data_IF_707958509710
#
_entry.id   IF_707958509710
#
_cell.length_a   1.000
_cell.length_b   1.000
_cell.length_c   1.000
_cell.angle_alpha   90.00
_cell.angle_beta   90.00
_cell.angle_gamma   90.00
#
_symmetry.space_group_name_H-M   'P 1'
#
loop_
_entity.id
_entity.type
_entity.pdbx_description
1 polymer ?
#
# COMPACT_ATOMS: atom_id res chain seq x y z
N UNK A 1 -6.81 -9.59 -9.24
CA UNK A 1 -5.46 -8.41 -9.21
C UNK A 1 -6.42 -7.12 -8.61
N UNK A 2 -4.95 -6.66 -7.85
CA UNK A 2 -5.46 -5.05 -7.10
C UNK A 2 -4.92 -4.31 -7.92
N UNK A 3 -5.33 -2.96 -7.61
CA UNK A 3 -5.62 -1.92 -8.23
C UNK A 3 -4.53 -1.06 -7.48
N UNK A 4 -3.66 -0.70 -7.38
CA UNK A 4 -2.88 0.37 -6.80
C UNK A 4 -2.38 1.33 -7.44
N UNK A 5 -1.87 2.45 -7.17
CA UNK A 5 -1.01 3.63 -7.00
C UNK A 5 0.09 3.63 -6.99
N UNK A 6 0.70 3.93 -8.25
CA UNK A 6 2.18 3.74 -7.91
C UNK A 6 3.00 5.22 -9.05
N UNK A 7 4.59 5.17 -8.39
CA UNK A 7 5.20 6.38 -9.48
C UNK A 7 5.98 5.63 -9.62
N UNK A 8 7.07 5.77 -11.42
CA UNK A 8 8.17 5.38 -11.24
C UNK A 8 9.47 6.01 -11.84
N UNK A 9 9.08 7.25 -11.37
CA UNK A 9 10.00 8.96 -11.37
C UNK A 9 9.29 10.01 -10.18
N UNK A 10 10.10 10.38 -9.78
CA UNK A 10 9.74 11.82 -9.10
C UNK A 10 8.65 13.10 -9.81
N UNK A 11 7.73 13.14 -9.15
CA UNK A 11 6.85 14.74 -9.55
C UNK A 11 5.68 15.05 -9.00
N UNK A 12 5.06 15.96 -9.49
CA UNK A 12 3.82 16.29 -9.45
C UNK A 12 2.77 15.22 -9.64
N UNK A 13 1.04 15.58 -9.27
CA UNK A 13 0.30 14.42 -9.46
C UNK A 13 0.43 13.55 -10.92
N UNK A 14 0.92 14.37 -11.93
CA UNK A 14 0.59 13.65 -12.83
C UNK A 14 1.47 12.47 -12.95
N UNK A 15 2.68 12.11 -12.48
CA UNK A 15 3.39 10.85 -12.16
C UNK A 15 2.69 9.52 -11.81
N UNK A 16 1.44 9.83 -11.01
CA UNK A 16 0.66 8.36 -10.68
C UNK A 16 -0.29 7.72 -11.66
N UNK A 17 0.31 6.74 -11.63
CA UNK A 17 -0.57 5.36 -12.23
C UNK A 17 -1.61 4.34 -11.77
N UNK A 18 -2.37 4.19 -12.04
CA UNK A 18 -3.18 2.56 -11.32
C UNK A 18 -2.67 1.74 -12.08
N UNK A 19 -2.10 0.52 -11.24
CA UNK A 19 -1.83 -0.18 -11.90
C UNK A 19 -2.28 -1.68 -11.63
N UNK A 20 -2.54 -2.56 -12.08
CA UNK A 20 -2.79 -4.14 -11.69
C UNK A 20 -1.70 -4.85 -11.20
N UNK A 21 -1.89 -5.29 -10.11
CA UNK A 21 -1.09 -6.39 -9.63
C UNK A 21 -1.58 -7.65 -8.77
N UNK A 22 -0.61 -8.97 -9.52
CA UNK A 22 -1.05 -10.00 -8.53
C UNK A 22 -0.53 -9.81 -7.41
N UNK A 23 -1.19 -10.28 -5.92
CA UNK A 23 -0.96 -9.95 -4.91
C UNK A 23 -0.37 -11.85 -4.72
N UNK A 24 0.87 -11.99 -3.44
CA UNK A 24 0.73 -13.43 -2.95
C UNK A 24 -0.12 -13.50 -1.90
N UNK A 25 -0.59 -14.64 -1.18
CA UNK A 25 -1.25 -14.97 -0.20
C UNK A 25 -0.15 -14.27 0.93
N UNK A 26 -0.42 -13.75 1.94
CA UNK A 26 0.10 -13.14 3.32
C UNK A 26 0.69 -14.55 3.84
N UNK A 27 2.14 -14.25 4.09
CA UNK A 27 3.06 -14.49 4.53
C UNK A 27 3.32 -15.08 6.23
N UNK A 28 3.66 -15.59 7.02
CA UNK A 28 3.48 -15.93 8.79
C UNK A 28 3.36 -15.10 9.13
N UNK A 29 2.69 -14.62 10.31
CA UNK A 29 2.26 -13.56 10.92
C UNK A 29 1.55 -12.34 10.15
N UNK A 30 1.30 -12.12 9.10
CA UNK A 30 0.48 -11.53 8.44
C UNK A 30 -0.31 -11.47 8.02
N UNK A 31 -1.51 -10.05 8.13
CA UNK A 31 -2.55 -10.32 7.66
C UNK A 31 -2.95 -9.43 6.41
N UNK A 32 -3.67 -10.20 5.53
CA UNK A 32 -3.89 -9.54 4.07
C UNK A 32 -5.47 -8.54 4.60
N UNK A 33 -5.62 -7.16 4.13
CA UNK A 33 -6.38 -6.62 4.08
C UNK A 33 -6.88 -6.36 2.80
N UNK A 34 -8.49 -6.38 2.93
CA UNK A 34 -8.94 -5.56 1.65
C UNK A 34 -9.31 -4.47 1.94
N UNK A 35 -8.84 -3.35 1.47
CA UNK A 35 -8.58 -1.82 1.97
C UNK A 35 -10.35 -1.23 1.28
N UNK A 36 -10.69 -0.51 2.08
CA UNK A 36 -12.16 -0.06 1.81
C UNK A 36 -11.88 1.71 1.84
N UNK A 37 -10.86 2.33 2.63
CA UNK A 37 -10.12 3.35 2.82
C UNK A 37 -8.80 3.38 3.23
N UNK A 38 -7.92 4.62 2.35
CA UNK A 38 -6.08 5.29 2.57
C UNK A 38 -6.58 6.78 3.05
N UNK A 39 -5.65 6.57 4.06
CA UNK A 39 -5.45 7.84 4.88
C UNK A 39 -4.62 8.69 3.63
N UNK A 40 -4.60 10.14 3.50
CA UNK A 40 -3.57 10.57 2.67
C UNK A 40 -2.67 11.76 3.09
N UNK A 41 -1.91 11.74 3.41
CA UNK A 41 -0.64 12.55 4.45
C UNK A 41 -0.28 13.26 3.34
N UNK A 42 0.86 14.41 3.74
CA UNK A 42 1.47 15.60 3.13
C UNK A 42 2.97 14.70 2.57
N UNK A 43 3.05 13.67 3.60
CA UNK A 43 3.96 13.04 3.23
C UNK A 43 4.39 12.19 2.36
N UNK A 44 2.77 11.69 1.27
CA UNK A 44 3.29 10.93 0.35
C UNK A 44 3.35 11.90 -0.91
N UNK A 45 2.96 13.76 -0.76
CA UNK A 45 3.31 14.27 -1.43
C UNK A 45 4.80 14.73 -1.97
N UNK A 46 5.38 14.73 -0.57
CA UNK A 46 6.67 14.66 -0.49
C UNK A 46 7.48 13.94 -0.98
N UNK A 47 7.26 13.10 -0.57
CA UNK A 47 7.88 11.20 -1.40
C UNK A 47 7.87 11.22 -2.33
N UNK A 48 6.66 11.29 -3.14
CA UNK A 48 6.40 11.55 -4.71
C UNK A 48 7.02 12.29 -5.28
N UNK A 49 7.66 13.76 -4.61
CA UNK A 49 8.07 14.68 -5.24
C UNK A 49 9.78 14.84 -4.90
N UNK A 50 10.10 13.79 -4.01
CA UNK A 50 11.76 13.83 -3.76
C UNK A 50 11.91 14.72 -2.88
N UNK A 51 11.24 15.02 -1.97
CA UNK A 51 11.45 16.27 -1.30
C UNK A 51 11.13 15.90 0.17
N UNK A 52 10.78 14.94 0.73
CA UNK A 52 10.43 13.80 2.18
C UNK A 52 12.17 13.31 2.22
N UNK A 53 11.74 13.15 4.12
CA UNK A 53 13.20 12.88 4.78
C UNK A 53 13.90 11.07 3.85
N UNK A 54 12.80 10.81 3.41
CA UNK A 54 12.83 9.01 3.07
C UNK A 54 13.14 9.08 1.65
N UNK A 55 14.38 8.58 0.87
CA UNK A 55 14.24 7.90 -0.67
C UNK A 55 13.25 6.69 -0.71
N UNK A 56 12.28 6.89 -1.83
CA UNK A 56 11.87 5.61 -2.31
C UNK A 56 12.49 5.36 -3.30
N UNK A 57 12.82 3.66 -3.23
CA UNK A 57 12.82 3.30 -4.47
C UNK A 57 11.93 2.91 -5.39
N UNK A 58 12.04 2.94 -6.42
CA UNK A 58 11.21 3.15 -7.81
C UNK A 58 11.60 1.36 -8.13
N UNK A 59 9.99 1.11 -8.81
CA UNK A 59 8.32 1.99 -8.97
C UNK A 59 7.98 1.91 -7.20
N UNK A 60 7.23 2.79 -6.38
CA UNK A 60 6.89 2.97 -5.32
C UNK A 60 5.39 3.41 -5.29
N UNK A 61 4.57 2.76 -4.78
CA UNK A 61 3.92 3.12 -3.85
C UNK A 61 3.25 4.26 -3.41
N UNK A 62 1.99 4.27 -2.48
CA UNK A 62 1.67 5.47 -2.11
C UNK A 62 0.80 5.38 -0.77
N UNK A 63 0.76 5.41 0.48
CA UNK A 63 -0.31 5.45 1.43
C UNK A 63 0.65 4.39 2.55
N UNK A 64 0.85 5.15 3.51
CA UNK A 64 1.06 4.89 4.58
C UNK A 64 0.26 4.22 5.99
N UNK A 65 -0.92 4.53 5.60
CA UNK A 65 -2.44 4.38 6.53
C UNK A 65 -3.35 3.76 5.45
N UNK A 66 -4.02 2.96 6.10
CA UNK A 66 -5.13 1.82 5.39
C UNK A 66 -6.37 1.38 6.66
N UNK A 67 -7.50 1.61 6.59
CA UNK A 67 -8.93 0.65 7.31
C UNK A 67 -9.19 -0.11 5.66
N UNK A 68 -9.75 -1.61 6.41
CA UNK A 68 -10.24 -2.12 5.74
C UNK A 68 -10.92 -3.53 6.46
N UNK A 69 -11.08 -4.60 5.52
CA UNK A 69 -11.33 -6.19 6.62
C UNK A 69 -10.43 -6.85 6.28
N UNK A 70 -10.02 -8.09 6.60
CA UNK A 70 -9.47 -8.76 7.06
C UNK A 70 -9.67 -9.58 5.74
N UNK A 71 -9.01 -10.13 4.34
CA UNK A 71 -9.02 -10.71 3.49
C UNK A 71 -8.70 -12.43 3.70
N UNK A 72 -7.38 -12.52 4.41
CA UNK A 72 -6.62 -13.93 4.74
C UNK A 72 -5.89 -13.30 5.82
N UNK A 73 -5.70 -14.55 6.50
CA UNK A 73 -4.34 -14.58 7.39
C UNK A 73 -3.23 -15.16 6.72
N UNK A 74 -2.08 -15.09 7.53
CA UNK A 74 -0.67 -16.16 7.27
C UNK A 74 -0.72 -17.30 8.69
N UNK A 75 0.21 -17.74 8.31
CA UNK A 75 0.30 -19.03 9.49
C UNK A 75 0.98 -17.91 10.90
N UNK A 76 0.66 -18.66 12.01
CA UNK A 76 0.84 -18.15 13.37
C UNK A 76 -0.09 -17.00 13.28
N UNK A 77 -0.59 -16.12 12.86
CA UNK A 77 -1.97 -15.38 13.23
C UNK A 77 -2.79 -15.65 13.96
N UNK A 78 -2.78 -15.60 15.26
CA UNK A 78 -4.04 -15.43 16.53
C UNK A 78 -4.97 -14.51 17.05
N UNK A 79 -4.50 -13.63 16.55
CA UNK A 79 -5.40 -12.09 17.23
C UNK A 79 -6.13 -11.73 16.36
N UNK A 80 -6.60 -12.32 14.99
CA UNK A 80 -7.44 -11.82 14.20
C UNK A 80 -7.94 -12.89 13.45
N UNK A 81 -9.03 -12.56 12.70
CA UNK A 81 -10.06 -14.01 11.63
C UNK A 81 -10.28 -12.61 10.53
N UNK A 82 -10.46 -13.81 9.24
CA UNK A 82 -10.82 -13.24 8.17
C UNK A 82 -12.65 -12.54 8.38
N UNK A 83 -12.38 -11.50 7.59
CA UNK A 83 -13.75 -10.69 8.11
C UNK A 83 -14.16 -9.88 9.18
N UNK A 84 -12.53 -9.47 10.15
CA UNK A 84 -12.27 -8.35 10.80
C UNK A 84 -12.33 -6.94 10.37
#
# INVERSE_FOLDING_TARGET
MTRVVRFHQHGGPEVLRIEDVALSPPGSGEVQIRVKALGLNRAEALLRAGSYIETPTLPSGLGLEAAGVIEAIGDGVRAFAPGD
#
